data_IF_840265923883
#
_entry.id   IF_840265923883
#
_cell.length_a   1.000
_cell.length_b   1.000
_cell.length_c   1.000
_cell.angle_alpha   90.00
_cell.angle_beta   90.00
_cell.angle_gamma   90.00
#
_symmetry.space_group_name_H-M   'P 1'
#
loop_
_entity.id
_entity.type
_entity.pdbx_description
1 polymer ?
#
# COMPACT_ATOMS: atom_id res chain seq x y z
N UNK A 1 4.93 -44.61 14.37
CA UNK A 1 5.31 -43.40 14.48
C UNK A 1 5.98 -42.59 13.24
N UNK A 2 5.57 -42.37 12.09
CA UNK A 2 6.18 -41.31 11.02
C UNK A 2 6.25 -39.92 11.86
N UNK A 3 7.71 -39.79 12.06
CA UNK A 3 7.44 -38.22 12.15
C UNK A 3 6.83 -37.21 11.06
N UNK A 4 5.58 -36.99 11.34
CA UNK A 4 5.81 -35.44 10.13
C UNK A 4 6.64 -35.02 10.32
N UNK A 5 7.73 -34.59 9.66
CA UNK A 5 8.77 -33.25 9.26
C UNK A 5 7.68 -32.16 9.49
N UNK A 6 7.84 -31.11 10.18
CA UNK A 6 7.08 -29.72 10.48
C UNK A 6 7.73 -29.29 9.74
N UNK A 7 7.26 -29.01 8.33
CA UNK A 7 7.31 -28.19 7.44
C UNK A 7 7.53 -27.23 7.80
N UNK A 8 8.41 -26.29 8.17
CA UNK A 8 8.58 -25.02 9.15
C UNK A 8 7.87 -24.57 7.87
N UNK A 9 6.72 -23.73 7.50
CA UNK A 9 6.30 -23.46 6.37
C UNK A 9 6.44 -21.71 6.50
N UNK A 10 7.53 -21.67 5.19
CA UNK A 10 8.67 -20.31 5.41
C UNK A 10 7.99 -19.37 4.96
N UNK A 11 7.93 -18.20 6.04
CA UNK A 11 7.53 -16.94 5.72
C UNK A 11 7.62 -16.62 4.52
N UNK A 12 6.42 -16.14 3.79
CA UNK A 12 6.45 -15.66 2.35
C UNK A 12 7.11 -14.43 1.84
N UNK A 13 8.67 -14.59 2.11
CA UNK A 13 9.28 -13.15 1.78
C UNK A 13 8.32 -12.22 0.70
N UNK A 14 8.02 -13.01 -0.10
CA UNK A 14 7.21 -11.91 -1.33
C UNK A 14 6.33 -10.98 -0.62
N UNK A 15 5.53 -12.19 0.37
CA UNK A 15 4.21 -10.49 0.84
C UNK A 15 5.13 -9.92 1.97
N UNK A 16 5.80 -10.05 2.25
CA UNK A 16 7.09 -8.84 3.62
C UNK A 16 7.29 -8.08 2.68
N UNK A 17 7.94 -8.36 1.52
CA UNK A 17 8.80 -8.10 0.57
C UNK A 17 8.03 -6.76 -0.07
N UNK A 18 6.76 -7.25 -0.62
CA UNK A 18 5.60 -6.30 -0.77
C UNK A 18 4.96 -5.07 -0.06
N UNK A 19 4.73 -5.60 1.05
CA UNK A 19 4.89 -4.84 1.87
C UNK A 19 5.55 -3.29 2.40
N UNK A 20 6.94 -3.76 2.31
CA UNK A 20 8.12 -3.19 2.19
C UNK A 20 8.34 -2.25 1.05
N UNK A 21 7.87 -2.22 0.33
CA UNK A 21 7.79 -1.92 -1.30
C UNK A 21 6.54 -0.83 -1.36
N UNK A 22 5.37 -1.39 -0.64
CA UNK A 22 3.89 -1.00 -0.97
C UNK A 22 4.34 0.51 0.34
N UNK A 23 5.14 0.12 1.89
CA UNK A 23 5.42 1.10 2.52
C UNK A 23 6.00 2.06 2.04
N UNK A 24 7.17 2.03 1.57
CA UNK A 24 8.28 3.01 0.64
C UNK A 24 7.54 3.48 -0.53
N UNK A 25 6.60 3.35 -1.62
CA UNK A 25 5.59 3.67 -1.98
C UNK A 25 4.79 5.05 -1.63
N UNK A 26 3.89 4.13 -0.48
CA UNK A 26 3.48 5.61 0.58
C UNK A 26 4.06 6.70 0.93
N UNK A 27 5.24 6.38 1.35
CA UNK A 27 6.55 7.38 2.12
C UNK A 27 6.61 8.16 1.11
N UNK A 28 7.29 7.87 -0.03
CA UNK A 28 7.53 8.64 -1.44
C UNK A 28 6.39 9.63 -2.06
N UNK A 29 5.12 9.02 -2.01
CA UNK A 29 3.87 9.54 -2.22
C UNK A 29 3.31 10.81 -1.60
N UNK A 30 3.60 10.81 -0.08
CA UNK A 30 3.59 11.52 0.81
C UNK A 30 5.15 12.68 0.87
N UNK A 31 6.14 12.12 0.60
CA UNK A 31 7.17 13.16 0.72
C UNK A 31 6.78 13.91 -0.53
N UNK A 32 6.18 13.57 -1.83
CA UNK A 32 6.32 14.52 -2.60
C UNK A 32 4.72 15.26 -2.81
N UNK A 33 3.79 14.91 -1.66
CA UNK A 33 2.60 16.02 -1.08
C UNK A 33 3.40 16.80 -0.16
N UNK A 34 4.65 17.02 0.50
CA UNK A 34 4.34 17.35 1.39
C UNK A 34 5.57 18.85 0.68
N UNK A 35 6.51 18.31 0.11
CA UNK A 35 7.17 19.04 -1.27
C UNK A 35 6.31 19.96 -2.38
N UNK A 36 4.88 19.22 -2.37
CA UNK A 36 4.15 20.08 -3.24
C UNK A 36 3.68 21.24 -2.34
N UNK A 37 2.97 20.93 -1.41
CA UNK A 37 2.55 21.84 -0.16
C UNK A 37 3.58 22.72 -0.06
N UNK A 38 5.14 22.43 0.05
CA UNK A 38 5.89 23.60 0.72
C UNK A 38 6.26 24.40 -0.90
N UNK A 39 5.69 24.29 -2.03
CA UNK A 39 5.48 25.37 -3.18
C UNK A 39 6.90 25.16 -3.85
N UNK A 40 7.45 23.80 -3.61
CA UNK A 40 8.51 23.20 -4.44
C UNK A 40 8.00 22.78 -5.77
N UNK A 41 8.85 23.37 -6.58
CA UNK A 41 8.52 23.27 -8.09
C UNK A 41 9.13 21.46 -8.59
N UNK A 42 8.13 20.31 -8.43
CA UNK A 42 9.07 18.98 -8.41
C UNK A 42 8.81 18.63 -9.91
N UNK A 43 10.43 18.61 -10.18
CA UNK A 43 10.82 18.15 -11.35
C UNK A 43 10.45 16.74 -12.05
N UNK A 44 9.43 16.73 -11.77
CA UNK A 44 8.36 15.05 -11.96
C UNK A 44 8.72 15.25 -13.41
N UNK A 45 8.47 13.74 -14.23
CA UNK A 45 8.86 13.45 -15.68
C UNK A 45 7.16 14.07 -16.26
N UNK A 46 7.32 14.20 -17.61
CA UNK A 46 6.47 14.51 -18.00
C UNK A 46 4.93 13.98 -18.15
N UNK A 47 5.25 12.64 -17.89
CA UNK A 47 3.95 12.03 -17.57
C UNK A 47 3.30 11.76 -16.49
N UNK A 48 4.30 12.25 -15.56
CA UNK A 48 3.60 12.68 -13.69
C UNK A 48 3.19 14.30 -13.84
N UNK A 49 3.57 15.22 -15.09
CA UNK A 49 3.52 16.45 -14.50
C UNK A 49 2.65 17.17 -15.33
N UNK A 50 2.26 16.08 -16.46
CA UNK A 50 0.91 16.05 -16.99
C UNK A 50 -0.54 16.79 -16.56
N UNK A 51 -1.01 18.03 -16.72
CA UNK A 51 -1.80 18.94 -15.89
C UNK A 51 -2.50 17.88 -15.38
N UNK A 52 -2.92 17.02 -15.94
CA UNK A 52 -4.39 16.16 -15.55
C UNK A 52 -3.61 15.34 -14.45
N UNK A 53 -2.66 14.68 -14.15
CA UNK A 53 -1.68 13.74 -13.53
C UNK A 53 -1.47 14.25 -12.50
N UNK A 54 -0.97 15.66 -12.50
CA UNK A 54 -0.57 16.21 -11.73
C UNK A 54 -1.69 16.62 -10.32
N UNK A 55 -2.51 17.67 -10.64
CA UNK A 55 -3.84 17.80 -10.05
C UNK A 55 -4.13 16.17 -9.92
N UNK A 56 -4.60 15.03 -10.35
CA UNK A 56 -5.16 13.87 -9.79
C UNK A 56 -4.68 13.51 -8.32
N UNK A 57 -2.82 13.38 -8.78
CA UNK A 57 -1.53 13.34 -8.05
C UNK A 57 -2.12 14.56 -6.73
N UNK A 58 -2.17 15.43 -6.64
CA UNK A 58 -2.51 16.79 -5.43
C UNK A 58 -3.81 16.30 -5.44
N UNK A 59 -4.66 15.66 -5.62
CA UNK A 59 -6.12 15.50 -5.07
C UNK A 59 -6.06 14.13 -4.54
N UNK A 60 -5.36 12.67 -5.06
CA UNK A 60 -5.14 11.73 -3.83
C UNK A 60 -3.94 12.07 -2.81
N UNK A 61 -3.20 13.22 -3.21
CA UNK A 61 -2.24 13.42 -2.05
C UNK A 61 -2.70 14.53 -1.02
N UNK A 62 -2.94 15.23 -1.12
CA UNK A 62 -3.42 16.98 -0.75
C UNK A 62 -4.51 16.70 0.71
N UNK A 63 -5.23 15.44 0.77
CA UNK A 63 -6.26 15.65 1.87
C UNK A 63 -6.01 14.85 3.04
N UNK A 64 -4.76 14.35 2.51
CA UNK A 64 -4.11 13.26 3.83
C UNK A 64 -2.74 12.68 4.27
N UNK A 65 -1.74 14.00 3.52
CA UNK A 65 -0.27 13.37 3.34
C UNK A 65 0.05 12.80 4.76
N UNK A 66 0.00 13.10 5.74
CA UNK A 66 0.15 12.94 7.39
C UNK A 66 -0.53 11.35 7.77
N UNK A 67 -1.84 10.97 7.27
CA UNK A 67 -2.04 9.37 7.21
C UNK A 67 -1.43 8.34 6.48
N UNK A 68 -1.20 9.06 5.07
CA UNK A 68 -0.17 8.30 4.20
C UNK A 68 1.21 8.17 4.78
N UNK A 69 2.22 9.06 5.11
CA UNK A 69 3.00 8.91 6.20
C UNK A 69 3.14 7.73 6.56
N UNK A 70 2.00 8.21 7.78
CA UNK A 70 1.88 6.98 8.93
C UNK A 70 1.74 5.81 8.36
N UNK A 71 0.67 5.32 7.53
CA UNK A 71 0.74 4.14 7.12
C UNK A 71 2.07 3.66 6.54
N UNK A 72 2.68 4.53 5.61
CA UNK A 72 4.16 4.02 4.94
C UNK A 72 4.88 3.47 6.08
N UNK A 73 5.15 4.17 6.99
CA UNK A 73 5.94 3.93 7.96
C UNK A 73 5.55 2.49 8.46
N UNK A 74 4.23 2.40 9.08
CA UNK A 74 3.41 1.03 9.73
C UNK A 74 3.74 0.42 8.98
N UNK A 75 3.47 0.23 7.44
CA UNK A 75 3.44 -0.46 6.71
C UNK A 75 5.34 -1.12 6.35
N UNK A 76 5.76 -0.60 6.45
CA UNK A 76 7.69 -0.47 6.24
C UNK A 76 8.10 -1.31 7.50
N UNK A 77 7.49 -0.94 9.19
CA UNK A 77 7.49 -1.78 9.85
C UNK A 77 7.16 -3.08 10.38
N UNK A 78 6.08 -3.48 9.52
CA UNK A 78 4.81 -4.52 9.71
C UNK A 78 5.80 -5.37 9.12
N UNK A 79 6.34 -4.74 7.38
CA UNK A 79 6.91 -5.86 6.69
C UNK A 79 8.19 -6.71 7.08
N UNK A 80 9.44 -5.70 7.94
CA UNK A 80 10.06 -6.13 8.72
C UNK A 80 10.18 -6.72 9.31
N UNK A 81 9.02 -6.37 10.37
CA UNK A 81 8.62 -7.28 11.90
C UNK A 81 8.29 -8.85 11.11
N UNK A 82 7.44 -8.88 10.10
CA UNK A 82 6.99 -10.19 9.60
C UNK A 82 7.84 -11.22 9.00
N UNK A 83 9.37 -10.55 8.84
CA UNK A 83 10.45 -11.50 8.90
C UNK A 83 11.20 -11.99 10.27
N UNK A 84 10.19 -11.54 11.24
CA UNK A 84 11.12 -11.83 12.63
C UNK A 84 9.77 -13.15 13.03
N UNK A 85 8.56 -13.14 12.10
CA UNK A 85 7.71 -13.87 12.64
C UNK A 85 6.51 -13.27 13.85
N UNK A 86 7.13 -12.06 13.74
CA UNK A 86 6.54 -10.91 15.53
C UNK A 86 4.85 -11.20 15.26
N UNK A 87 4.23 -11.47 16.21
CA UNK A 87 2.70 -11.55 16.46
C UNK A 87 2.20 -10.00 16.21
N UNK A 88 2.92 -8.97 17.06
CA UNK A 88 2.68 -7.81 17.08
C UNK A 88 2.66 -7.10 15.38
N UNK A 89 4.00 -7.36 14.69
CA UNK A 89 3.74 -7.17 13.32
C UNK A 89 2.54 -7.99 12.60
N UNK A 90 2.32 -8.97 12.56
CA UNK A 90 0.78 -8.82 11.87
C UNK A 90 0.01 -8.38 12.09
N UNK A 91 -0.39 -8.03 13.31
CA UNK A 91 -1.75 -7.17 14.17
C UNK A 91 -2.01 -5.47 13.24
N UNK A 92 -0.40 -5.40 13.22
CA UNK A 92 -0.32 -4.44 12.13
C UNK A 92 -0.66 -3.96 10.53
N UNK A 93 0.51 -5.27 9.76
CA UNK A 93 -0.63 -5.41 8.88
C UNK A 93 -1.31 -5.39 8.85
N UNK A 94 -2.05 -5.93 9.00
CA UNK A 94 -3.99 -6.22 9.15
C UNK A 94 -4.15 -4.84 8.62
N UNK A 95 -4.17 -4.43 9.65
CA UNK A 95 -4.31 -2.93 9.67
C UNK A 95 -4.43 -2.11 8.65
N UNK A 96 -3.19 -2.04 8.49
CA UNK A 96 -2.50 -1.24 7.43
C UNK A 96 -3.14 -1.96 6.12
N UNK A 97 -3.30 -3.14 5.89
CA UNK A 97 -3.81 -3.45 4.86
C UNK A 97 -5.49 -3.72 4.32
N UNK A 98 -6.03 -3.50 5.70
CA UNK A 98 -7.82 -2.89 6.06
C UNK A 98 -7.98 -1.06 4.92
N UNK A 99 -6.67 -0.54 6.12
CA UNK A 99 -6.74 0.84 5.10
C UNK A 99 -6.68 1.41 4.02
N UNK A 100 -5.59 0.40 3.29
CA UNK A 100 -5.14 0.57 2.09
C UNK A 100 -6.71 0.01 0.98
N UNK A 101 -7.32 -0.91 1.49
CA UNK A 101 -8.06 -1.27 0.90
C UNK A 101 -9.49 -0.74 0.63
N UNK A 102 -9.48 0.13 1.84
CA UNK A 102 -10.47 0.94 2.41
C UNK A 102 -10.32 2.23 1.22
N UNK A 103 -9.41 2.73 1.63
CA UNK A 103 -8.89 4.03 0.31
C UNK A 103 -8.73 3.82 -0.56
N UNK A 104 -8.80 2.39 -1.51
CA UNK A 104 -8.30 2.28 -2.78
C UNK A 104 -9.88 1.65 -3.34
N UNK A 105 -11.05 1.43 -1.94
CA UNK A 105 -12.30 1.15 -2.85
C UNK A 105 -13.28 2.90 -2.81
N UNK A 106 -12.47 3.88 -2.19
CA UNK A 106 -13.20 4.94 -1.96
C UNK A 106 -12.67 6.00 -3.18
N UNK A 107 -11.61 5.38 -3.67
CA UNK A 107 -10.84 6.40 -5.00
C UNK A 107 -11.69 5.40 -6.41
N UNK A 108 -11.76 4.28 -6.26
CA UNK A 108 -12.74 3.47 -7.38
C UNK A 108 -13.98 4.25 -7.27
N UNK A 109 -14.76 4.06 -6.40
CA UNK A 109 -15.92 4.64 -6.13
C UNK A 109 -15.91 6.22 -6.77
N UNK A 110 -14.52 7.02 -6.60
CA UNK A 110 -14.75 8.41 -6.72
C UNK A 110 -14.43 8.41 -9.06
N UNK A 111 -13.86 7.38 -8.87
CA UNK A 111 -13.80 7.26 -10.65
C UNK A 111 -14.49 6.71 -11.42
N UNK A 112 -14.88 5.74 -11.56
CA UNK A 112 -16.09 5.26 -11.80
C UNK A 112 -17.19 5.85 -12.51
N UNK A 113 -17.05 6.81 -11.91
CA UNK A 113 -18.62 8.18 -11.66
C UNK A 113 -18.31 9.17 -12.81
N UNK A 114 -16.60 9.46 -13.23
CA UNK A 114 -16.45 9.86 -14.80
C UNK A 114 -16.05 9.01 -15.77
N UNK A 115 -16.46 9.91 -16.98
CA UNK A 115 -16.17 9.18 -18.38
C UNK A 115 -15.00 9.40 -18.72
N UNK A 116 -14.58 8.03 -19.07
CA UNK A 116 -13.19 8.09 -19.68
C UNK A 116 -12.11 7.53 -18.51
N UNK A 117 -12.76 6.99 -17.25
CA UNK A 117 -11.78 6.47 -16.23
C UNK A 117 -10.67 5.06 -16.81
N UNK A 118 -11.22 4.43 -17.80
CA UNK A 118 -10.10 3.63 -18.44
C UNK A 118 -8.63 4.14 -18.99
N UNK A 119 -8.69 5.87 -19.47
CA UNK A 119 -7.53 6.18 -19.65
C UNK A 119 -6.42 7.00 -18.96
N UNK A 120 -7.30 7.06 -17.88
CA UNK A 120 -6.24 7.58 -16.67
C UNK A 120 -5.57 6.57 -15.60
N UNK A 121 -3.55 6.61 -16.72
CA UNK A 121 -3.42 5.39 -15.77
C UNK A 121 -3.00 5.33 -13.89
N UNK A 122 -3.99 6.26 -13.34
CA UNK A 122 -3.20 6.49 -11.84
C UNK A 122 -4.71 5.59 -11.18
N UNK A 123 -5.54 5.51 -12.22
CA UNK A 123 -6.42 4.35 -11.70
C UNK A 123 -6.37 3.02 -11.84
N UNK A 124 -5.22 2.74 -12.46
CA UNK A 124 -4.52 1.22 -12.73
C UNK A 124 -3.91 0.84 -11.07
N UNK A 125 -3.40 2.02 -10.76
CA UNK A 125 -2.55 1.85 -9.38
C UNK A 125 -3.55 2.03 -8.55
N UNK A 126 -4.60 2.28 -8.31
CA UNK A 126 -5.63 1.95 -7.03
C UNK A 126 -6.00 1.05 -7.57
N UNK A 127 -6.61 0.10 -8.11
CA UNK A 127 -6.82 -0.86 -8.81
C UNK A 127 -5.88 -2.01 -8.36
N UNK A 128 -4.36 -1.72 -8.65
CA UNK A 128 -3.09 -2.82 -8.23
C UNK A 128 -3.29 -2.65 -6.44
N UNK A 129 -3.49 -1.56 -5.96
CA UNK A 129 -3.54 -1.27 -4.09
C UNK A 129 -4.67 -2.17 -3.75
N UNK A 130 -5.42 -2.18 -4.53
CA UNK A 130 -6.82 -2.81 -4.19
C UNK A 130 -6.57 -4.45 -4.14
N UNK A 131 -5.84 -4.62 -5.23
CA UNK A 131 -5.71 -6.20 -5.66
C UNK A 131 -4.60 -6.64 -4.10
N UNK A 132 -3.12 -5.70 -3.97
CA UNK A 132 -2.72 -6.38 -3.37
C UNK A 132 -3.13 -6.11 -1.58
N UNK A 133 -3.95 -5.46 -1.79
CA UNK A 133 -4.55 -5.22 0.35
C UNK A 133 -5.27 -6.33 0.22
N UNK A 134 -6.47 -6.61 -0.74
CA UNK A 134 -7.55 -8.09 -0.59
C UNK A 134 -6.38 -9.29 -0.59
N UNK A 135 -5.69 -9.67 -1.15
CA UNK A 135 -5.03 -10.77 -1.37
C UNK A 135 -4.25 -10.88 -0.42
N UNK A 136 -3.27 -10.09 0.07
CA UNK A 136 -2.46 -10.02 1.21
C UNK A 136 -3.64 -9.72 2.69
N UNK A 137 -4.48 -9.00 2.57
CA UNK A 137 -5.61 -9.35 3.76
C UNK A 137 -5.76 -11.05 4.16
N UNK A 138 -6.07 -11.64 3.35
CA UNK A 138 -7.09 -12.89 3.01
C UNK A 138 -5.65 -14.03 2.91
N UNK A 139 -4.60 -13.85 2.71
CA UNK A 139 -3.48 -14.40 3.01
C UNK A 139 -2.94 -14.36 4.53
N UNK A 140 -2.89 -12.67 5.04
CA UNK A 140 -2.17 -13.01 6.12
C UNK A 140 -3.68 -13.84 7.46
N UNK A 141 -4.91 -13.25 7.60
CA UNK A 141 -5.36 -13.87 7.71
C UNK A 141 -5.16 -15.90 7.60
N UNK A 142 -5.14 -16.38 6.65
CA UNK A 142 -4.93 -17.97 6.23
C UNK A 142 -3.98 -18.25 7.14
N UNK A 143 -2.97 -17.60 6.94
CA UNK A 143 -1.48 -17.65 7.78
C UNK A 143 -0.90 -17.46 9.62
N UNK A 144 -2.44 -16.83 9.77
CA UNK A 144 -2.43 -16.40 11.27
C UNK A 144 -1.88 -17.42 12.10
N UNK A 145 -2.25 -18.70 11.67
CA UNK A 145 -1.88 -20.20 12.85
C UNK A 145 -0.10 -19.93 13.08
N UNK A 146 0.50 -19.31 11.66
CA UNK A 146 2.23 -19.29 12.03
C UNK A 146 2.59 -17.72 13.11
N UNK A 147 1.94 -17.52 13.35
CA UNK A 147 2.53 -16.28 14.03
C UNK A 147 2.18 -16.67 15.82
N UNK A 148 2.57 -17.64 16.45
CA UNK A 148 1.80 -17.81 17.09
C UNK A 148 3.27 -18.24 18.19
#
# INVERSE_FOLDING_TARGET
MSEEETEVKDSNELLNIILILLGLFYIFLAVLDFLAWAGIPLALPAWVTASDASQEIQGLLGSQGLVTIALGVFAVVAGIGMFKEEEWALGIALVVLVIIVINSVSELLGFITTSEWWLNWINYISIGALVIGVLGFLWLVFTTERYK
#
